data_IF_429416468401
#
_entry.id   IF_429416468401
#
_cell.length_a   1.000
_cell.length_b   1.000
_cell.length_c   1.000
_cell.angle_alpha   90.00
_cell.angle_beta   90.00
_cell.angle_gamma   90.00
#
_symmetry.space_group_name_H-M   'P 1'
#
loop_
_entity.id
_entity.type
_entity.pdbx_description
1 polymer ?
#
# COMPACT_ATOMS: atom_id res chain seq x y z
N UNK A 1 -34.28 -8.28 -10.48
CA UNK A 1 -33.84 -7.02 -9.00
C UNK A 1 -34.56 -7.65 -8.07
N UNK A 2 -33.83 -8.14 -6.54
CA UNK A 2 -35.01 -8.40 -5.53
C UNK A 2 -35.20 -7.03 -4.82
N UNK A 3 -35.95 -7.52 -4.23
CA UNK A 3 -37.06 -6.33 -3.51
C UNK A 3 -36.41 -5.26 -2.80
N UNK A 4 -35.08 -6.41 -2.17
CA UNK A 4 -33.99 -5.54 -0.89
C UNK A 4 -32.61 -4.91 -2.44
N UNK A 5 -32.39 -5.14 -3.29
CA UNK A 5 -31.86 -4.26 -4.18
C UNK A 5 -32.70 -2.88 -4.65
N UNK A 6 -33.66 -3.37 -4.93
CA UNK A 6 -34.45 -2.06 -5.56
C UNK A 6 -34.40 -1.02 -4.16
N UNK A 7 -35.24 -1.58 -3.03
CA UNK A 7 -34.96 -0.07 -1.65
C UNK A 7 -33.81 0.19 -1.63
N UNK A 8 -32.72 -0.61 -1.54
CA UNK A 8 -31.43 -0.50 -1.44
C UNK A 8 -30.90 1.11 -2.41
N UNK A 9 -31.38 0.98 -3.64
CA UNK A 9 -30.88 1.69 -4.33
C UNK A 9 -31.99 2.96 -4.95
N UNK A 10 -33.45 2.81 -4.65
CA UNK A 10 -33.86 3.63 -4.12
C UNK A 10 -33.48 4.56 -3.05
N UNK A 11 -33.11 4.58 -2.22
CA UNK A 11 -32.52 5.07 -0.73
C UNK A 11 -30.97 5.76 -1.39
N UNK A 12 -30.53 4.70 -1.94
CA UNK A 12 -29.31 5.74 -2.28
C UNK A 12 -29.54 7.07 -3.33
N UNK A 13 -30.27 6.68 -4.95
CA UNK A 13 -31.07 8.09 -5.32
C UNK A 13 -31.12 9.03 -4.48
N UNK A 14 -32.28 8.90 -3.27
CA UNK A 14 -33.21 9.69 -3.11
C UNK A 14 -31.91 10.40 -1.73
N UNK A 15 -30.93 9.67 -1.56
CA UNK A 15 -29.76 10.69 -1.15
C UNK A 15 -28.43 11.14 -1.69
N UNK A 16 -28.42 10.94 -2.96
CA UNK A 16 -28.12 11.14 -3.91
C UNK A 16 -28.39 12.78 -4.19
N UNK A 17 -29.62 12.89 -4.87
CA UNK A 17 -30.37 13.87 -5.07
C UNK A 17 -30.23 14.86 -4.09
N UNK A 18 -30.13 14.77 -2.68
CA UNK A 18 -30.45 16.15 -2.04
C UNK A 18 -28.66 16.60 -1.97
N UNK A 19 -27.97 15.72 -1.51
CA UNK A 19 -26.22 16.00 -1.35
C UNK A 19 -25.99 16.91 -2.86
N UNK A 20 -26.98 16.74 -4.16
CA UNK A 20 -26.31 17.17 -5.35
C UNK A 20 -27.12 18.60 -4.97
N UNK A 21 -28.45 18.57 -4.60
CA UNK A 21 -28.62 19.81 -4.64
C UNK A 21 -28.28 20.83 -3.48
N UNK A 22 -27.87 20.36 -2.38
CA UNK A 22 -26.96 21.26 -1.60
C UNK A 22 -25.76 21.82 -1.80
N UNK A 23 -25.20 20.82 -2.63
CA UNK A 23 -23.77 21.25 -2.81
C UNK A 23 -24.40 22.36 -4.04
N UNK A 24 -24.94 22.26 -4.78
CA UNK A 24 -25.60 22.85 -5.99
C UNK A 24 -25.96 24.72 -5.50
N UNK A 25 -26.82 24.48 -4.31
CA UNK A 25 -26.99 25.48 -3.82
C UNK A 25 -26.07 26.58 -2.96
N UNK A 26 -24.98 25.48 -2.46
CA UNK A 26 -23.45 26.21 -1.80
C UNK A 26 -22.73 26.33 -2.55
N UNK A 27 -22.55 25.99 -3.77
CA UNK A 27 -21.61 25.91 -4.75
C UNK A 27 -20.35 25.21 -4.35
N UNK A 28 -20.74 23.73 -3.52
CA UNK A 28 -19.44 23.13 -2.94
C UNK A 28 -19.29 21.87 -4.10
N UNK A 29 -18.00 22.07 -4.59
CA UNK A 29 -17.22 20.72 -5.46
C UNK A 29 -17.12 19.81 -5.05
N UNK A 30 -17.62 18.32 -4.72
CA UNK A 30 -17.20 17.36 -4.60
C UNK A 30 -15.87 16.58 -4.65
N UNK A 31 -15.20 16.89 -3.66
CA UNK A 31 -13.38 16.05 -3.82
C UNK A 31 -13.22 15.21 -2.72
N UNK A 32 -12.63 14.33 -3.25
CA UNK A 32 -12.09 13.06 -2.25
C UNK A 32 -11.68 13.33 -0.81
N UNK A 33 -11.55 12.97 -0.24
CA UNK A 33 -11.26 13.50 1.02
C UNK A 33 -9.05 12.82 0.74
N UNK A 34 -8.74 13.87 0.66
CA UNK A 34 -7.36 13.09 1.22
C UNK A 34 -6.60 13.69 2.15
N UNK A 35 -6.27 12.99 3.42
CA UNK A 35 -5.76 12.84 4.57
C UNK A 35 -4.38 12.47 4.28
N UNK A 36 -3.66 13.40 5.23
CA UNK A 36 -1.89 12.86 5.02
C UNK A 36 -1.96 12.20 6.47
N UNK A 37 -1.30 10.83 6.00
CA UNK A 37 -0.86 10.39 7.13
C UNK A 37 0.33 10.69 7.36
N UNK A 38 -0.01 11.23 8.46
CA UNK A 38 1.49 11.86 9.60
C UNK A 38 1.85 10.73 9.95
N UNK A 39 2.79 9.79 9.47
CA UNK A 39 3.36 8.67 10.38
C UNK A 39 4.44 9.23 10.73
N UNK A 40 4.44 9.78 12.07
CA UNK A 40 4.83 10.21 12.91
C UNK A 40 6.27 8.88 13.01
N UNK A 41 6.31 7.60 13.05
CA UNK A 41 7.14 6.84 13.25
C UNK A 41 8.25 6.62 12.47
N UNK A 42 7.61 7.01 10.83
CA UNK A 42 8.62 7.10 9.65
C UNK A 42 9.69 7.85 9.63
N UNK A 43 9.38 9.07 10.65
CA UNK A 43 10.61 10.07 10.88
C UNK A 43 11.51 9.86 11.64
N UNK A 44 11.51 9.35 12.19
CA UNK A 44 12.20 8.74 13.46
C UNK A 44 12.81 7.59 13.07
N UNK A 45 12.33 6.79 12.28
CA UNK A 45 13.52 5.97 11.60
C UNK A 45 14.44 6.47 10.86
N UNK A 46 13.85 7.29 9.93
CA UNK A 46 15.27 7.97 9.21
C UNK A 46 16.61 8.59 9.59
N UNK A 47 16.59 9.04 10.93
CA UNK A 47 17.49 9.59 11.71
C UNK A 47 19.04 8.26 12.18
N UNK A 48 17.93 7.45 12.46
CA UNK A 48 18.70 5.96 12.88
C UNK A 48 19.36 5.11 11.68
N UNK A 49 18.76 4.99 10.59
CA UNK A 49 18.75 4.51 9.25
C UNK A 49 19.93 4.86 8.40
N UNK A 50 20.32 6.24 8.20
CA UNK A 50 21.46 6.91 7.72
C UNK A 50 23.27 6.41 8.91
N UNK A 51 23.31 6.40 10.11
CA UNK A 51 24.16 5.44 10.38
C UNK A 51 24.53 4.23 10.54
N UNK A 52 23.41 3.36 9.75
CA UNK A 52 23.82 1.71 9.58
C UNK A 52 24.07 1.32 8.18
N UNK A 53 24.44 2.26 7.31
CA UNK A 53 24.45 1.95 6.01
C UNK A 53 26.46 1.48 6.12
N UNK A 54 26.65 0.59 6.82
CA UNK A 54 27.69 -0.66 6.34
C UNK A 54 27.02 -1.91 4.90
N UNK A 55 28.10 -1.75 4.39
CA UNK A 55 27.45 -2.69 3.01
C UNK A 55 27.30 -3.70 3.59
N UNK A 56 26.46 -4.65 3.33
CA UNK A 56 26.28 -6.27 3.58
C UNK A 56 26.92 -6.63 1.90
N UNK A 57 27.63 -7.27 1.47
CA UNK A 57 28.22 -7.91 0.16
C UNK A 57 27.20 -8.65 -0.52
N UNK A 58 27.24 -8.43 -1.66
CA UNK A 58 26.16 -8.87 -2.55
C UNK A 58 26.57 -10.29 -2.71
N UNK A 59 25.15 -10.98 -2.15
CA UNK A 59 24.60 -12.75 -2.49
C UNK A 59 24.67 -12.26 -3.81
N UNK A 60 25.19 -12.88 -5.09
CA UNK A 60 25.10 -13.33 -6.20
C UNK A 60 23.94 -14.38 -5.89
N UNK A 61 22.48 -13.59 -6.36
CA UNK A 61 21.39 -14.39 -7.19
C UNK A 61 21.36 -14.35 -8.25
N UNK A 62 21.53 -15.74 -8.79
CA UNK A 62 21.24 -15.99 -9.92
C UNK A 62 20.61 -15.00 -11.20
N UNK A 63 20.87 -13.77 -11.87
CA UNK A 63 20.56 -13.80 -13.25
C UNK A 63 19.06 -14.25 -13.88
N UNK A 64 17.85 -14.35 -13.32
CA UNK A 64 16.56 -14.76 -13.51
C UNK A 64 15.40 -14.24 -13.01
N UNK A 65 14.82 -13.31 -13.54
CA UNK A 65 13.46 -12.41 -13.21
C UNK A 65 12.17 -13.42 -12.68
N UNK A 66 12.09 -14.72 -12.94
CA UNK A 66 11.42 -16.03 -12.36
C UNK A 66 11.81 -15.80 -10.90
N UNK A 67 13.10 -16.29 -10.64
CA UNK A 67 13.47 -16.78 -9.25
C UNK A 67 13.24 -15.68 -8.44
N UNK A 68 13.41 -14.45 -8.81
CA UNK A 68 13.12 -12.83 -7.86
C UNK A 68 11.86 -13.17 -7.51
N UNK A 69 11.03 -13.32 -8.59
CA UNK A 69 9.67 -13.56 -8.08
C UNK A 69 8.91 -14.41 -6.97
N UNK A 70 9.67 -15.62 -7.33
CA UNK A 70 9.60 -16.41 -6.14
C UNK A 70 10.14 -15.86 -4.84
N UNK A 71 11.18 -15.55 -4.37
CA UNK A 71 12.10 -14.97 -3.19
C UNK A 71 11.20 -13.87 -2.35
N UNK A 72 10.92 -12.61 -3.73
CA UNK A 72 9.83 -11.77 -3.25
C UNK A 72 8.79 -12.33 -2.78
N UNK A 73 7.97 -13.34 -3.10
CA UNK A 73 6.90 -14.02 -2.60
C UNK A 73 7.30 -14.66 -1.09
N UNK A 74 8.35 -15.23 -0.83
CA UNK A 74 8.41 -15.64 0.31
C UNK A 74 9.04 -14.83 1.32
N UNK A 75 9.74 -13.97 1.10
CA UNK A 75 9.89 -12.75 1.90
C UNK A 75 8.62 -11.85 2.45
N UNK A 76 7.77 -12.09 1.47
CA UNK A 76 6.17 -11.13 1.72
C UNK A 76 5.48 -12.14 2.59
N UNK A 77 5.58 -13.24 2.65
CA UNK A 77 5.14 -14.35 3.69
C UNK A 77 6.14 -13.94 5.01
N UNK A 78 7.34 -14.26 5.35
CA UNK A 78 7.70 -13.70 6.21
C UNK A 78 7.46 -12.77 6.99
N UNK A 79 7.75 -11.38 6.12
CA UNK A 79 7.50 -10.12 7.02
C UNK A 79 5.73 -9.85 7.51
N UNK A 80 4.58 -10.49 6.66
CA UNK A 80 3.41 -10.71 7.08
C UNK A 80 3.58 -11.82 8.53
N UNK A 81 4.32 -12.85 8.66
CA UNK A 81 4.28 -13.28 10.01
C UNK A 81 5.17 -12.72 10.89
N UNK A 82 5.89 -11.92 10.75
CA UNK A 82 6.77 -11.28 11.50
C UNK A 82 5.88 -10.11 12.28
N UNK A 83 5.24 -9.45 11.31
CA UNK A 83 4.20 -8.68 11.32
C UNK A 83 3.01 -8.96 12.39
N UNK A 84 2.49 -10.50 11.95
CA UNK A 84 1.53 -10.99 13.10
C UNK A 84 2.16 -11.34 14.79
N UNK A 85 3.39 -12.03 14.86
CA UNK A 85 4.29 -11.65 15.90
C UNK A 85 4.61 -10.53 16.32
N UNK A 86 4.33 -9.41 15.62
CA UNK A 86 4.20 -7.78 16.98
C UNK A 86 6.05 -7.56 16.13
N UNK A 87 6.86 -8.23 15.82
CA UNK A 87 8.48 -8.72 15.40
C UNK A 87 8.54 -7.21 14.67
N UNK A 88 8.17 -5.43 14.25
CA UNK A 88 8.09 -4.76 13.77
C UNK A 88 9.19 -4.72 12.79
N UNK A 89 10.11 -4.18 14.01
CA UNK A 89 12.02 -4.49 13.39
C UNK A 89 12.39 -5.21 12.28
N UNK A 90 11.95 -6.25 12.44
CA UNK A 90 12.30 -7.72 11.56
C UNK A 90 11.31 -7.82 10.70
N UNK A 91 10.02 -7.00 10.29
CA UNK A 91 9.04 -6.60 9.50
C UNK A 91 9.38 -5.79 8.44
N UNK A 92 10.12 -4.56 8.81
CA UNK A 92 10.41 -3.25 8.58
C UNK A 92 11.60 -3.87 7.90
N UNK A 93 12.72 -4.59 8.29
CA UNK A 93 13.96 -4.86 7.28
C UNK A 93 13.71 -5.83 6.09
N UNK A 94 12.43 -6.74 6.25
CA UNK A 94 11.96 -7.87 5.33
C UNK A 94 11.57 -6.85 4.10
N UNK A 95 10.71 -5.91 4.31
CA UNK A 95 10.04 -4.94 3.86
C UNK A 95 10.99 -3.90 3.03
N UNK A 96 12.31 -3.70 3.27
CA UNK A 96 13.02 -2.72 2.59
C UNK A 96 14.04 -3.69 1.91
N UNK A 97 14.41 -4.99 2.17
CA UNK A 97 14.87 -5.71 1.25
C UNK A 97 14.12 -6.35 -0.02
N UNK A 98 12.91 -6.29 0.46
CA UNK A 98 11.49 -6.72 -0.74
C UNK A 98 11.93 -5.52 -1.58
N UNK A 99 12.26 -4.02 -1.53
CA UNK A 99 12.12 -2.76 -1.72
C UNK A 99 12.86 -3.02 -2.98
N UNK A 100 14.33 -3.40 -2.52
CA UNK A 100 15.55 -2.91 -3.14
C UNK A 100 15.64 -4.44 -4.04
N UNK A 101 15.44 -5.29 -4.11
CA UNK A 101 14.68 -6.62 -4.58
C UNK A 101 13.97 -6.12 -6.10
N UNK A 102 12.81 -5.61 -5.92
CA UNK A 102 11.95 -5.09 -6.66
C UNK A 102 12.48 -4.26 -7.34
N UNK A 103 12.84 -3.16 -7.26
CA UNK A 103 13.67 -2.08 -7.74
C UNK A 103 15.09 -2.31 -8.18
N UNK A 104 16.20 -3.17 -8.28
CA UNK A 104 17.09 -4.27 -9.31
C UNK A 104 16.60 -5.06 -10.22
N UNK A 105 15.35 -5.38 -9.92
CA UNK A 105 15.03 -6.34 -10.94
C UNK A 105 13.64 -5.61 -11.49
N UNK A 106 13.08 -4.96 -11.70
CA UNK A 106 12.31 -4.25 -12.36
C UNK A 106 11.15 -5.08 -12.22
N UNK A 107 10.72 -5.93 -11.12
CA UNK A 107 9.88 -6.31 -10.79
C UNK A 107 8.80 -5.86 -10.03
N UNK A 108 8.25 -4.69 -10.51
CA UNK A 108 6.98 -4.09 -9.81
C UNK A 108 5.74 -4.65 -10.56
N UNK A 109 5.21 -5.56 -9.28
CA UNK A 109 3.93 -5.75 -9.17
C UNK A 109 3.15 -4.68 -9.13
N UNK A 110 2.73 -3.64 -10.42
CA UNK A 110 1.43 -3.14 -10.62
C UNK A 110 0.49 -3.65 -10.60
N UNK A 111 0.25 -3.29 -9.39
CA UNK A 111 -1.70 -3.19 -9.26
C UNK A 111 -2.08 -2.09 -9.66
N UNK A 112 -1.19 -1.07 -10.61
CA UNK A 112 -1.24 0.38 -10.80
C UNK A 112 -1.78 0.66 -12.14
N UNK A 113 -2.21 -0.35 -12.74
CA UNK A 113 -2.44 -0.53 -14.39
C UNK A 113 -3.92 -0.86 -14.24
N UNK A 114 -4.48 0.34 -13.53
CA UNK A 114 -6.59 0.42 -14.17
C UNK A 114 -6.57 1.60 -13.92
N UNK A 115 -6.24 2.46 -14.62
CA UNK A 115 -6.85 3.19 -14.68
C UNK A 115 -7.00 3.61 -16.33
#
# INVERSE_FOLDING_TARGET
>A
ITRSMAEAMAETERRRERQMDYNSEHGITPQTIRKKTENVLYDLHQETTVLAQAAEPGADYESDPKNVAQDVARLKREMRKAAELLEFETAARLRDRIRALEERYGVHTSKASRA
#
